data_IF_740066057049
#
_entry.id   IF_740066057049
#
_cell.length_a   1.000
_cell.length_b   1.000
_cell.length_c   1.000
_cell.angle_alpha   90.00
_cell.angle_beta   90.00
_cell.angle_gamma   90.00
#
_symmetry.space_group_name_H-M   'P 1'
#
loop_
_entity.id
_entity.type
_entity.pdbx_description
1 polymer ?
#
# COMPACT_ATOMS: atom_id res chain seq x y z
N UNK A 1 -0.89 27.08 31.90
CA UNK A 1 -1.01 25.62 30.72
C UNK A 1 -2.06 25.23 31.56
N UNK A 2 -3.36 24.85 31.16
CA UNK A 2 -4.47 24.20 31.68
C UNK A 2 -4.29 22.41 31.32
N UNK A 3 -4.75 22.25 32.75
CA UNK A 3 -3.71 20.71 32.79
C UNK A 3 -5.47 20.10 33.26
N UNK A 4 -5.76 19.29 31.93
CA UNK A 4 -7.25 18.33 32.24
C UNK A 4 -7.25 17.39 32.55
N UNK A 5 -8.17 16.53 33.74
CA UNK A 5 -8.18 15.56 34.38
C UNK A 5 -8.25 14.32 33.52
N UNK A 6 -7.54 12.64 33.54
CA UNK A 6 -7.28 12.12 32.72
C UNK A 6 -8.57 11.33 31.99
N UNK A 7 -9.80 11.48 32.48
CA UNK A 7 -11.15 11.25 32.05
C UNK A 7 -11.86 12.48 31.29
N UNK A 8 -11.05 13.58 30.98
CA UNK A 8 -11.62 15.05 30.09
C UNK A 8 -10.40 14.54 29.15
N UNK A 9 -9.32 13.89 29.24
CA UNK A 9 -8.47 14.00 27.78
C UNK A 9 -8.98 12.60 27.12
N UNK A 10 -9.16 13.09 25.80
CA UNK A 10 -9.69 12.11 24.06
C UNK A 10 -8.53 12.03 23.46
N UNK A 11 -8.17 10.79 23.03
CA UNK A 11 -7.42 10.70 21.95
C UNK A 11 -7.50 11.37 20.72
N UNK A 12 -6.55 11.91 20.14
CA UNK A 12 -7.01 12.31 18.57
C UNK A 12 -7.94 11.77 17.36
N UNK A 13 -8.10 10.26 17.20
CA UNK A 13 -9.24 9.78 16.35
C UNK A 13 -10.63 10.10 17.06
N UNK A 14 -11.01 10.31 18.76
CA UNK A 14 -12.10 10.30 19.02
C UNK A 14 -12.12 11.67 18.67
N UNK A 15 -11.29 12.75 19.02
CA UNK A 15 -11.82 14.48 18.71
C UNK A 15 -12.50 14.15 17.45
N UNK A 16 -11.43 13.89 16.12
CA UNK A 16 -12.10 14.06 15.17
C UNK A 16 -13.20 13.29 14.60
N UNK A 17 -13.39 12.34 15.20
CA UNK A 17 -15.02 11.58 15.14
C UNK A 17 -15.89 12.20 15.88
N UNK A 18 -15.78 13.47 17.03
CA UNK A 18 -16.57 14.27 17.07
C UNK A 18 -16.74 15.62 16.44
N UNK A 19 -15.82 15.38 15.68
CA UNK A 19 -15.19 16.99 14.90
C UNK A 19 -16.47 16.59 13.63
N UNK A 20 -16.70 15.06 13.05
CA UNK A 20 -17.14 14.94 11.61
C UNK A 20 -18.52 14.17 12.90
N UNK A 21 -19.15 14.35 13.43
CA UNK A 21 -20.42 13.89 14.03
C UNK A 21 -21.08 15.69 14.73
N UNK A 22 -19.99 16.69 14.55
CA UNK A 22 -20.54 17.93 14.92
C UNK A 22 -20.88 18.40 16.50
N UNK A 23 -20.39 17.16 17.24
CA UNK A 23 -20.01 17.51 18.52
C UNK A 23 -19.49 18.45 18.89
N UNK A 24 -18.49 19.51 17.89
CA UNK A 24 -17.58 19.91 18.93
C UNK A 24 -18.09 21.49 17.53
N UNK A 25 -17.97 22.81 18.40
CA UNK A 25 -17.86 23.87 17.38
C UNK A 25 -16.93 24.19 16.23
N UNK A 26 -15.53 23.28 16.27
CA UNK A 26 -14.91 22.97 14.75
C UNK A 26 -15.51 22.39 14.48
N UNK A 27 -15.48 23.06 12.58
CA UNK A 27 -15.96 22.50 11.56
C UNK A 27 -14.45 21.74 10.72
N UNK A 28 -14.50 20.71 9.75
CA UNK A 28 -13.70 19.96 9.05
C UNK A 28 -13.16 21.04 8.19
N UNK A 29 -13.84 22.16 7.79
CA UNK A 29 -12.92 23.34 7.45
C UNK A 29 -11.93 23.99 7.71
N UNK A 30 -12.46 24.43 8.89
CA UNK A 30 -11.35 24.82 10.04
C UNK A 30 -9.92 24.02 10.12
N UNK A 31 -10.16 22.58 9.88
CA UNK A 31 -8.97 21.90 9.84
C UNK A 31 -7.98 22.07 7.86
N UNK A 32 -7.59 23.13 8.58
CA UNK A 32 -6.53 23.37 6.94
C UNK A 32 -5.88 22.44 6.52
N UNK A 33 -4.97 21.34 7.31
CA UNK A 33 -4.70 20.06 7.23
C UNK A 33 -5.57 19.12 6.29
N UNK A 34 -6.97 18.80 6.73
CA UNK A 34 -7.90 17.74 6.42
C UNK A 34 -8.54 18.40 5.41
N UNK A 35 -8.31 19.63 4.46
CA UNK A 35 -8.99 20.50 3.86
C UNK A 35 -7.79 20.21 2.29
N UNK A 36 -6.65 19.94 2.57
CA UNK A 36 -5.46 19.85 1.88
C UNK A 36 -5.29 19.06 0.93
N UNK A 37 -5.59 19.81 -0.62
CA UNK A 37 -5.02 18.48 -1.70
C UNK A 37 -3.73 18.32 -1.49
N UNK A 38 -3.30 17.15 -1.39
CA UNK A 38 -1.90 16.58 -1.81
C UNK A 38 -1.46 17.14 -2.90
N UNK A 39 -0.44 18.59 -3.14
CA UNK A 39 0.34 18.79 -4.22
C UNK A 39 1.21 18.36 -4.05
N UNK A 40 2.02 17.24 -3.73
CA UNK A 40 2.68 16.82 -4.42
C UNK A 40 2.92 16.04 -5.82
N UNK A 41 3.25 15.65 -7.05
CA UNK A 41 2.84 15.41 -8.11
C UNK A 41 3.16 14.22 -8.03
N UNK A 42 3.08 13.39 -8.85
CA UNK A 42 3.20 11.98 -8.72
C UNK A 42 3.99 11.62 -9.19
N UNK A 43 5.30 10.95 -8.80
CA UNK A 43 6.28 10.31 -9.43
C UNK A 43 6.59 9.52 -10.15
N UNK A 44 6.38 9.39 -11.68
CA UNK A 44 6.80 8.41 -12.28
C UNK A 44 8.53 7.73 -11.99
N UNK A 45 8.05 6.73 -11.41
CA UNK A 45 9.55 5.95 -10.86
C UNK A 45 9.63 5.26 -11.77
N UNK A 46 11.31 5.67 -12.48
CA UNK A 46 11.82 4.87 -13.47
C UNK A 46 11.93 3.12 -12.94
N UNK A 47 12.13 3.14 -12.15
CA UNK A 47 12.40 1.25 -11.42
C UNK A 47 11.40 1.27 -11.14
N UNK A 48 9.96 0.88 -11.79
CA UNK A 48 9.22 0.13 -11.41
C UNK A 48 9.10 -1.16 -11.59
N UNK A 49 8.78 -2.17 -10.11
CA UNK A 49 9.12 -3.72 -10.50
C UNK A 49 8.32 -4.51 -11.10
N UNK A 50 9.11 -5.13 -12.19
CA UNK A 50 8.26 -5.99 -13.18
C UNK A 50 7.41 -6.48 -12.87
N UNK A 51 6.21 -6.64 -12.56
CA UNK A 51 5.39 -7.73 -12.74
C UNK A 51 5.45 -9.07 -13.34
N UNK A 52 5.27 -9.94 -12.96
CA UNK A 52 5.46 -11.25 -13.65
C UNK A 52 4.27 -11.56 -14.01
N UNK A 53 4.06 -12.69 -15.34
CA UNK A 53 2.52 -12.98 -15.44
C UNK A 53 1.79 -12.99 -14.80
N UNK A 54 0.24 -12.83 -15.24
CA UNK A 54 -0.42 -13.19 -14.37
C UNK A 54 -0.81 -14.91 -13.60
N UNK A 55 -1.02 -15.05 -12.36
CA UNK A 55 -1.27 -16.26 -12.18
C UNK A 55 -2.40 -17.21 -13.16
N UNK A 56 -3.05 -16.23 -13.70
CA UNK A 56 -4.36 -17.27 -15.01
C UNK A 56 -3.45 -17.71 -15.62
N UNK A 57 -2.09 -17.56 -16.58
CA UNK A 57 -1.65 -17.34 -17.47
C UNK A 57 -0.38 -18.75 -16.92
N UNK A 58 -0.41 -18.94 -15.84
CA UNK A 58 0.87 -20.24 -15.47
C UNK A 58 0.22 -21.45 -15.96
N UNK A 59 1.35 -22.21 -16.39
CA UNK A 59 0.90 -23.52 -16.85
C UNK A 59 0.04 -24.19 -15.52
N UNK A 60 -0.58 -25.27 -16.03
CA UNK A 60 -1.88 -25.82 -15.58
C UNK A 60 -0.88 -27.06 -14.40
N UNK A 61 0.54 -27.46 -15.15
CA UNK A 61 0.63 -28.13 -14.69
C UNK A 61 1.90 -27.63 -13.12
N UNK A 62 1.63 -26.13 -12.90
CA UNK A 62 2.02 -25.95 -11.75
C UNK A 62 1.29 -26.01 -10.61
N UNK A 63 0.04 -26.10 -11.05
CA UNK A 63 -1.08 -26.37 -10.06
C UNK A 63 -1.65 -27.98 -9.48
N UNK A 64 -0.82 -28.52 -10.00
CA UNK A 64 -0.65 -29.73 -9.74
C UNK A 64 0.36 -30.25 -8.50
N UNK A 65 -0.09 -30.29 -7.18
CA UNK A 65 0.44 -30.17 -5.71
C UNK A 65 1.91 -31.10 -6.07
N UNK A 66 2.86 -30.35 -5.82
CA UNK A 66 3.74 -31.19 -4.81
C UNK A 66 4.28 -30.28 -3.51
N UNK A 67 4.16 -30.82 -2.30
CA UNK A 67 3.85 -29.94 -1.02
C UNK A 67 5.26 -29.12 -1.41
N UNK A 68 5.57 -27.98 -1.11
CA UNK A 68 6.50 -27.13 -0.63
C UNK A 68 7.09 -27.41 0.13
N UNK A 69 8.15 -28.72 0.47
CA UNK A 69 9.34 -28.31 1.24
C UNK A 69 9.89 -27.54 1.24
N UNK A 70 9.58 -26.67 2.84
CA UNK A 70 10.39 -25.39 3.47
C UNK A 70 11.65 -25.98 2.92
N UNK A 71 12.31 -24.83 2.55
CA UNK A 71 14.05 -25.04 2.58
C UNK A 71 15.08 -25.47 1.94
N UNK A 72 14.35 -25.22 0.75
CA UNK A 72 15.87 -25.33 -0.80
C UNK A 72 15.81 -24.67 -1.90
N UNK A 73 17.02 -23.52 -2.16
CA UNK A 73 16.77 -22.35 -3.10
C UNK A 73 16.49 -23.40 -4.62
N UNK A 74 15.16 -23.34 -5.48
CA UNK A 74 15.46 -23.56 -7.05
C UNK A 74 15.96 -22.41 -7.73
N UNK A 75 16.73 -22.31 -8.08
CA UNK A 75 17.69 -21.31 -9.05
C UNK A 75 17.35 -22.07 -10.30
N UNK A 76 16.32 -21.49 -11.08
CA UNK A 76 15.84 -22.20 -12.38
C UNK A 76 17.42 -21.33 -13.16
N UNK A 77 18.25 -22.30 -14.04
CA UNK A 77 19.32 -21.76 -14.59
C UNK A 77 18.30 -21.75 -16.21
N UNK A 78 18.27 -20.53 -16.18
CA UNK A 78 17.36 -19.98 -17.65
C UNK A 78 18.49 -20.11 -18.69
N UNK A 79 18.05 -21.06 -19.72
CA UNK A 79 19.40 -21.25 -20.77
C UNK A 79 18.95 -19.91 -21.80
N UNK A 80 19.99 -19.00 -22.33
CA UNK A 80 19.65 -17.57 -22.92
C UNK A 80 19.79 -18.07 -24.62
N UNK A 81 18.39 -17.99 -24.89
CA UNK A 81 17.98 -18.41 -26.17
C UNK A 81 18.58 -17.09 -27.06
N UNK A 82 19.55 -16.83 -27.45
CA UNK A 82 19.61 -15.46 -28.78
C UNK A 82 18.41 -15.37 -29.74
N UNK A 83 17.39 -14.77 -29.33
CA UNK A 83 16.05 -14.46 -29.77
C UNK A 83 16.61 -12.83 -30.30
N UNK A 84 17.13 -12.71 -31.87
CA UNK A 84 17.80 -11.46 -31.80
C UNK A 84 16.02 -10.32 -31.95
N UNK A 85 16.23 -9.38 -31.24
CA UNK A 85 15.11 -8.43 -31.70
C UNK A 85 15.38 -7.78 -33.59
N UNK A 86 14.56 -8.13 -34.23
CA UNK A 86 14.64 -7.33 -35.02
C UNK A 86 13.84 -5.70 -35.20
N UNK A 87 14.82 -5.16 -35.51
CA UNK A 87 14.44 -3.71 -35.57
C UNK A 87 13.25 -3.13 -34.69
#
# INVERSE_FOLDING_TARGET
MGTYKPHERVCAKTLYRYIDKGLMSLNNMDLWLKLQRNTKPKRNRERKRILGQSIDVRPQEINIGQPLVTGRSIRSLGRKTKTNPLY
#
